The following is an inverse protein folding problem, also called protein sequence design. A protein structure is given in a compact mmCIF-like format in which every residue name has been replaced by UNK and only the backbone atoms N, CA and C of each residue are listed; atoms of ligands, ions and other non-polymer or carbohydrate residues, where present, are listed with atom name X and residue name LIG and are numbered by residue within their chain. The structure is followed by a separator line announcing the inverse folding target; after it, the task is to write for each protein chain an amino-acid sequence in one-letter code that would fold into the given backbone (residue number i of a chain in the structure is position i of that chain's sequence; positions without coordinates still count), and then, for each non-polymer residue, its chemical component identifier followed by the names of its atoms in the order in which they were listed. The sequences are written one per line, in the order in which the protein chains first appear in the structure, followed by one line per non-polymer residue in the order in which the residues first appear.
data_IF_298618003567
#
_entry.id   IF_298618003567
#
_cell.length_a   1.000
_cell.length_b   1.000
_cell.length_c   1.000
_cell.angle_alpha   90.00
_cell.angle_beta   90.00
_cell.angle_gamma   90.00
#
_symmetry.space_group_name_H-M   'P 1'
#
loop_
_entity.id
_entity.type
_entity.pdbx_description
1 polymer ?
#
# COMPACT_ATOMS: atom_id res chain seq x y z
N UNK A 1 -6.92 -11.91 -15.23
CA UNK A 1 -7.07 -10.62 -15.52
C UNK A 1 -5.73 -10.15 -14.61
N UNK A 2 -5.04 -9.31 -15.50
CA UNK A 2 -3.64 -8.84 -14.99
C UNK A 2 -3.76 -6.76 -14.93
N UNK A 3 -2.82 -6.12 -14.50
CA UNK A 3 -2.32 -5.15 -14.78
C UNK A 3 -1.19 -5.09 -15.42
N UNK A 4 -1.06 -4.74 -16.24
CA UNK A 4 0.66 -4.07 -17.03
C UNK A 4 0.76 -2.92 -17.60
N UNK A 5 1.79 -2.54 -16.54
CA UNK A 5 2.21 -0.58 -16.58
C UNK A 5 3.95 -1.63 -17.58
N UNK A 6 3.65 0.36 -18.77
CA UNK A 6 5.12 -0.43 -19.24
C UNK A 6 5.64 1.21 -19.40
N UNK A 7 6.85 1.38 -19.06
CA UNK A 7 7.74 1.87 -19.36
C UNK A 7 7.01 3.80 -19.07
N UNK A 8 6.24 3.67 -18.04
CA UNK A 8 5.45 4.68 -17.47
C UNK A 8 6.35 5.84 -16.61
N UNK A 9 6.22 7.08 -17.47
CA UNK A 9 7.14 8.09 -17.02
C UNK A 9 6.05 9.46 -16.70
N UNK A 10 6.11 10.06 -15.50
CA UNK A 10 5.86 11.37 -14.86
C UNK A 10 6.92 12.22 -14.52
N UNK A 11 6.72 13.08 -14.71
CA UNK A 11 7.58 14.42 -14.48
C UNK A 11 6.41 15.78 -13.96
N UNK A 12 6.58 16.18 -13.23
CA UNK A 12 5.71 17.68 -12.67
C UNK A 12 6.81 18.72 -13.29
N UNK A 13 5.86 19.77 -13.09
CA UNK A 13 6.26 20.94 -13.37
C UNK A 13 7.81 21.87 -12.44
N UNK A 14 7.82 21.12 -11.58
CA UNK A 14 8.85 21.49 -10.43
C UNK A 14 9.92 21.23 -10.87
N UNK A 15 10.24 19.92 -12.19
CA UNK A 15 11.09 19.13 -12.39
C UNK A 15 11.51 18.01 -11.32
N UNK A 16 10.86 17.26 -10.68
CA UNK A 16 10.65 16.53 -9.91
C UNK A 16 10.23 15.63 -10.74
N UNK A 17 11.11 14.33 -11.19
CA UNK A 17 10.75 12.86 -11.95
C UNK A 17 10.10 12.00 -10.66
N UNK A 18 8.76 12.15 -11.01
CA UNK A 18 7.86 11.31 -9.96
C UNK A 18 7.56 10.06 -9.85
N UNK A 19 7.79 9.49 -11.70
CA UNK A 19 7.76 8.14 -12.12
C UNK A 19 8.95 8.37 -13.60
N UNK A 20 10.04 7.02 -13.26
CA UNK A 20 10.75 7.07 -14.13
C UNK A 20 11.32 5.69 -14.30
N UNK A 21 10.39 4.95 -16.00
CA UNK A 21 10.20 4.12 -16.57
C UNK A 21 9.66 3.58 -15.44
N UNK A 22 8.69 3.29 -15.06
CA UNK A 22 8.28 2.27 -13.92
C UNK A 22 7.35 0.95 -15.22
N UNK A 23 7.89 0.02 -14.84
CA UNK A 23 7.30 -1.02 -15.17
C UNK A 23 6.75 -2.28 -14.68
N UNK A 24 5.49 -2.73 -14.29
CA UNK A 24 5.28 -3.62 -13.69
C UNK A 24 3.96 -5.03 -14.06
N UNK A 25 4.08 -6.16 -13.53
CA UNK A 25 2.70 -6.83 -13.87
C UNK A 25 2.38 -7.31 -12.58
N UNK A 26 1.23 -6.89 -12.36
CA UNK A 26 0.25 -7.58 -11.34
C UNK A 26 -0.65 -8.54 -11.67
N UNK A 27 -0.57 -9.68 -11.04
CA UNK A 27 -1.73 -10.40 -11.00
C UNK A 27 -3.19 -10.21 -10.09
N UNK A 28 -4.22 -11.45 -10.08
CA UNK A 28 -4.84 -10.96 -9.00
C UNK A 28 -3.85 -11.22 -7.23
N UNK A 29 -4.33 -10.90 -6.36
CA UNK A 29 -4.18 -10.71 -5.37
C UNK A 29 -3.57 -9.91 -4.52
N UNK A 30 -2.68 -9.43 -3.50
CA UNK A 30 -2.61 -8.35 -2.99
C UNK A 30 -1.10 -8.16 -2.80
N UNK A 31 -0.43 -6.68 -3.51
CA UNK A 31 0.32 -6.33 -3.96
C UNK A 31 0.68 -5.00 -3.03
N UNK A 32 1.67 -4.76 -2.26
CA UNK A 32 2.36 -4.37 -1.83
C UNK A 32 3.59 -2.81 -2.80
N UNK A 33 3.06 -2.07 -2.28
CA UNK A 33 3.64 -0.88 -2.75
C UNK A 33 4.69 0.10 -1.53
N UNK A 34 6.07 -0.29 -1.78
CA UNK A 34 6.31 -0.03 -0.60
C UNK A 34 7.28 1.20 -0.69
N UNK A 35 7.83 2.43 0.34
CA UNK A 35 8.95 3.24 -0.21
C UNK A 35 9.07 4.60 0.73
N UNK A 36 9.30 4.98 1.35
CA UNK A 36 9.14 6.53 1.99
C UNK A 36 8.55 7.61 1.02
N UNK A 37 8.29 8.27 1.74
CA UNK A 37 7.47 10.02 1.73
C UNK A 37 8.05 10.38 0.11
N UNK A 38 7.10 10.63 -0.94
CA UNK A 38 8.04 11.40 -2.17
C UNK A 38 8.67 10.08 -2.81
N UNK A 39 8.42 9.03 -2.90
CA UNK A 39 9.03 7.62 -3.66
C UNK A 39 8.54 7.71 -5.34
N UNK A 40 7.04 8.36 -5.38
CA UNK A 40 6.37 8.06 -5.92
C UNK A 40 5.23 7.47 -6.04
N UNK A 41 5.07 6.77 -4.88
CA UNK A 41 3.72 5.81 -4.66
C UNK A 41 2.32 6.29 -4.97
N UNK A 42 1.73 7.54 -4.54
CA UNK A 42 0.81 8.13 -4.85
C UNK A 42 0.93 8.70 -6.36
N UNK A 43 1.89 9.33 -6.98
CA UNK A 43 2.13 9.01 -8.35
C UNK A 43 1.62 8.16 -9.04
N UNK A 44 1.88 7.12 -8.96
CA UNK A 44 1.73 5.62 -9.27
C UNK A 44 0.26 5.43 -9.44
N UNK A 45 0.00 5.63 -7.98
CA UNK A 45 -1.57 4.97 -8.10
C UNK A 45 -2.73 6.72 -9.16
N UNK A 46 -2.49 7.64 -8.27
CA UNK A 46 -3.23 8.51 -9.17
C UNK A 46 -3.52 8.00 -10.64
N UNK A 47 -2.15 7.49 -11.12
CA UNK A 47 -1.94 7.76 -12.61
C UNK A 47 -2.75 6.15 -13.19
N UNK A 48 -2.86 5.39 -12.36
CA UNK A 48 -3.21 4.30 -12.29
C UNK A 48 -5.32 4.54 -12.53
N UNK A 49 -5.37 5.30 -11.34
CA UNK A 49 -6.92 5.28 -10.86
C UNK A 49 -7.40 6.78 -11.75
N UNK A 50 -6.51 7.03 -12.88
CA UNK A 50 -7.11 7.90 -13.85
C UNK A 50 -7.37 9.78 -13.43
N UNK A 51 -6.46 9.52 -12.46
CA UNK A 51 -7.07 10.68 -11.73
C UNK A 51 -5.55 12.15 -12.16
N UNK A 52 -4.81 11.91 -13.18
CA UNK A 52 -3.78 12.30 -13.79
C UNK A 52 -3.10 11.35 -15.16
N UNK A 53 -2.50 11.87 -15.80
CA UNK A 53 -2.24 11.54 -16.68
C UNK A 53 -0.65 11.31 -16.77
N UNK A 54 0.00 10.87 -17.07
CA UNK A 54 1.54 10.30 -17.55
C UNK A 54 1.90 10.99 -18.81
N UNK A 55 3.49 11.22 -18.72
CA UNK A 55 3.91 11.87 -19.51
C UNK A 55 4.40 10.89 -21.10
N UNK A 56 4.41 9.64 -20.17
CA UNK A 56 4.75 8.56 -21.43
C UNK A 56 4.57 7.23 -20.81
N UNK A 57 4.17 6.49 -22.08
CA UNK A 57 3.90 4.64 -21.17
C UNK A 57 2.43 4.59 -21.13
N UNK A 58 2.42 2.91 -21.05
CA UNK A 58 1.26 2.51 -21.04
C UNK A 58 0.82 1.63 -19.39
N UNK A 59 -0.40 1.75 -19.44
CA UNK A 59 -1.39 0.77 -18.47
C UNK A 59 -2.23 0.06 -19.01
N UNK A 60 -2.41 -1.39 -18.96
CA UNK A 60 -3.17 -1.69 -19.45
C UNK A 60 -4.31 -3.04 -18.30
N UNK A 61 -5.30 -2.92 -18.09
CA UNK A 61 -5.79 -3.99 -17.23
C UNK A 61 -6.76 -5.16 -17.89
N UNK A 62 -6.17 -6.16 -18.56
CA UNK A 62 -6.73 -6.70 -19.31
C UNK A 62 -6.89 -6.52 -20.51
N UNK A 63 -8.32 -6.72 -20.71
CA UNK A 63 -8.51 -5.82 -21.95
C UNK A 63 -8.85 -4.06 -22.17
N UNK A 64 -8.75 -4.15 -21.00
CA UNK A 64 -9.03 -2.49 -20.93
C UNK A 64 -7.60 -1.25 -21.45
N UNK A 65 -7.73 -0.48 -22.00
CA UNK A 65 -6.65 0.30 -21.93
C UNK A 65 -6.93 1.87 -21.42
N UNK A 66 -6.18 1.72 -19.97
CA UNK A 66 -6.07 2.86 -18.70
C UNK A 66 -6.36 3.98 -19.18
N UNK A 67 -5.72 4.07 -19.81
CA UNK A 67 -5.33 6.02 -20.33
C UNK A 67 -6.00 6.18 -21.60
N UNK A 68 -6.69 5.79 -21.99
CA UNK A 68 -7.82 5.89 -23.51
C UNK A 68 -9.31 5.18 -22.90
N UNK A 69 -9.38 4.93 -22.14
CA UNK A 69 -10.73 3.73 -21.65
C UNK A 69 -10.82 4.36 -20.45
N UNK A 70 -10.84 5.45 -20.03
CA UNK A 70 -11.10 5.79 -18.23
C UNK A 70 -12.27 5.22 -18.02
N UNK A 71 -13.56 5.64 -18.92
CA UNK A 71 -15.21 5.30 -18.13
C UNK A 71 -15.04 3.77 -18.07
N UNK A 72 -14.65 2.99 -18.92
CA UNK A 72 -14.04 1.86 -18.79
C UNK A 72 -13.65 1.09 -17.40
N UNK A 73 -12.62 1.47 -17.00
CA UNK A 73 -11.62 1.60 -16.30
C UNK A 73 -12.56 2.03 -14.83
N UNK A 74 -12.91 3.12 -14.55
CA UNK A 74 -13.91 3.51 -13.44
C UNK A 74 -14.97 2.58 -12.73
N UNK A 75 -15.72 1.89 -14.06
CA UNK A 75 -16.55 1.02 -13.51
C UNK A 75 -16.08 0.29 -13.05
N UNK A 76 -14.96 -0.85 -12.89
CA UNK A 76 -13.89 -1.68 -12.59
C UNK A 76 -13.16 -1.67 -11.67
N UNK A 77 -12.92 0.14 -10.94
CA UNK A 77 -11.36 0.00 -10.29
C UNK A 77 -12.62 0.58 -9.26
N UNK A 78 -12.03 0.56 -7.59
CA UNK A 78 -12.01 0.76 -6.28
C UNK A 78 -10.84 1.54 -6.02
N UNK A 79 -11.08 2.45 -5.35
CA UNK A 79 -10.29 3.40 -4.99
C UNK A 79 -10.34 4.04 -3.71
N UNK A 80 -9.42 3.84 -2.58
CA UNK A 80 -9.98 4.51 -1.48
C UNK A 80 -8.45 5.14 -0.92
N UNK A 81 -8.62 6.19 -1.56
CA UNK A 81 -7.38 7.21 -0.76
C UNK A 81 -6.88 7.64 0.81
N UNK A 82 -5.70 7.94 0.86
CA UNK A 82 -5.11 8.00 2.37
C UNK A 82 -5.89 9.00 2.56
N UNK A 83 -6.42 10.55 2.38
CA UNK A 83 -7.51 11.21 2.58
C UNK A 83 -8.71 11.22 2.11
N UNK A 84 -9.97 10.70 2.72
CA UNK A 84 -11.59 11.24 1.33
C UNK A 84 -12.19 12.08 2.59
N UNK A 85 -12.89 13.36 2.15
CA UNK A 85 -13.91 13.91 2.64
C UNK A 85 -14.99 13.33 2.56
N UNK A 86 -16.00 13.39 3.70
CA UNK A 86 -16.85 13.12 3.84
C UNK A 86 -18.09 14.30 3.58
N UNK A 87 -19.33 13.91 3.06
CA UNK A 87 -20.51 15.10 3.07
C UNK A 87 -20.85 15.22 4.33
N UNK A 88 -20.65 16.24 5.13
CA UNK A 88 -21.46 16.87 6.55
C UNK A 88 -23.07 16.23 6.24
N UNK A 89 -23.18 16.31 7.21
CA UNK A 89 -24.63 14.93 7.56
C UNK A 89 -25.70 13.79 6.94
N UNK A 90 -24.38 13.36 6.10
CA UNK A 90 -24.86 11.78 5.06
C UNK A 90 -24.64 10.81 6.05
N UNK A 91 -25.68 10.37 5.82
CA UNK A 91 -26.07 8.54 6.28
C UNK A 91 -24.51 7.69 5.58
N UNK A 92 -24.18 6.70 6.52
CA UNK A 92 -23.53 5.99 5.31
C UNK A 92 -24.26 5.43 4.48
N UNK A 93 -25.54 4.63 5.08
CA UNK A 93 -25.81 3.91 3.78
C UNK A 93 -26.76 5.44 2.74
N UNK A 94 -27.05 6.36 3.12
CA UNK A 94 -27.37 7.06 1.99
C UNK A 94 -26.17 7.46 0.97
N UNK A 95 -25.28 7.66 1.60
CA UNK A 95 -23.99 7.75 1.06
C UNK A 95 -23.54 6.56 -0.03
N UNK A 96 -23.28 4.94 0.81
CA UNK A 96 -22.93 4.19 -0.06
C UNK A 96 -24.50 4.22 -1.34
N UNK A 97 -25.76 4.23 -0.77
CA UNK A 97 -26.96 3.74 -2.14
C UNK A 97 -25.76 4.98 -3.15
N UNK A 98 -25.86 6.46 -2.93
CA UNK A 98 -25.51 7.31 -3.89
C UNK A 98 -24.07 6.47 -4.42
N UNK A 99 -23.36 5.68 -4.02
CA UNK A 99 -22.33 6.01 -5.07
C UNK A 99 -22.60 4.43 -5.36
N UNK A 100 -23.47 3.55 -5.06
CA UNK A 100 -23.59 2.57 -5.58
C UNK A 100 -24.61 3.14 -7.37
N UNK A 101 -25.34 4.19 -7.42
CA UNK A 101 -25.95 4.81 -8.45
C UNK A 101 -24.90 5.31 -9.35
N UNK A 102 -24.03 6.08 -8.68
CA UNK A 102 -23.04 6.62 -9.44
C UNK A 102 -22.07 5.38 -10.19
N UNK A 103 -22.26 4.08 -9.84
CA UNK A 103 -21.21 2.43 -9.90
C UNK A 103 -22.26 1.95 -11.32
N UNK A 104 -23.44 2.46 -11.21
CA UNK A 104 -24.51 1.98 -12.26
C UNK A 104 -25.29 0.86 -11.75
N UNK A 105 -26.20 0.60 -10.28
CA UNK A 105 -26.65 0.07 -10.06
C UNK A 105 -27.63 0.29 -9.63
N UNK A 106 -28.49 0.64 -10.73
CA UNK A 106 -29.63 1.50 -10.92
C UNK A 106 -30.90 0.76 -10.10
N UNK A 107 -30.68 -0.60 -10.43
CA UNK A 107 -32.19 -1.39 -9.70
C UNK A 107 -32.33 -1.01 -8.16
N UNK A 108 -33.45 -0.70 -7.58
CA UNK A 108 -33.20 -0.34 -6.24
C UNK A 108 -33.13 -1.29 -5.28
N UNK A 109 -33.81 -2.36 -5.69
CA UNK A 109 -34.10 -3.74 -4.69
C UNK A 109 -32.68 -4.24 -4.74
N UNK A 110 -31.70 -4.16 -6.15
CA UNK A 110 -30.48 -4.82 -5.80
C UNK A 110 -29.29 -3.88 -5.05
N UNK A 111 -29.26 -2.66 -5.83
CA UNK A 111 -28.99 -1.84 -4.89
C UNK A 111 -28.65 -1.84 -3.13
N UNK A 112 -30.08 -2.26 -2.93
CA UNK A 112 -30.19 -1.83 -1.05
C UNK A 112 -29.54 -3.59 -0.97
N UNK A 113 -29.83 -4.27 -1.73
CA UNK A 113 -29.49 -5.80 -1.22
C UNK A 113 -27.65 -6.12 -0.97
N UNK A 114 -27.05 -5.06 -2.22
CA UNK A 114 -25.63 -5.09 -2.05
C UNK A 114 -25.22 -4.43 -0.96
N UNK A 115 -26.22 -2.90 -1.00
CA UNK A 115 -25.23 -1.95 0.22
C UNK A 115 -25.25 -2.12 1.59
N UNK A 116 -26.70 -3.08 1.91
CA UNK A 116 -26.52 -3.76 3.12
C UNK A 116 -25.46 -4.94 3.04
N UNK A 117 -25.30 -5.84 2.25
CA UNK A 117 -23.92 -6.93 2.41
C UNK A 117 -23.12 -6.17 2.65
N UNK A 118 -22.37 -5.44 1.88
CA UNK A 118 -21.43 -4.38 1.81
C UNK A 118 -21.20 -3.66 3.79
N UNK A 119 -21.96 -3.38 4.24
CA UNK A 119 -22.31 -2.74 5.31
C UNK A 119 -22.48 -3.89 6.33
N UNK A 120 -22.94 -5.06 6.50
CA UNK A 120 -22.68 -6.43 6.53
C UNK A 120 -21.06 -7.06 7.20
N UNK A 121 -20.17 -7.16 5.81
CA UNK A 121 -19.29 -7.69 5.86
C UNK A 121 -18.04 -6.57 6.13
N UNK A 122 -18.54 -4.91 6.40
CA UNK A 122 -17.23 -4.08 6.65
C UNK A 122 -17.80 -3.82 8.20
N UNK A 123 -18.75 -4.57 8.90
CA UNK A 123 -19.43 -4.41 10.25
C UNK A 123 -19.73 -2.59 10.65
N UNK A 124 -20.56 -2.61 9.53
CA UNK A 124 -20.80 -0.90 9.87
C UNK A 124 -22.50 -0.95 9.66
N UNK A 125 -23.18 -2.10 9.89
CA UNK A 125 -24.90 -2.37 9.59
C UNK A 125 -25.16 -1.94 10.58
N UNK A 126 -24.65 -1.77 11.62
CA UNK A 126 -25.41 -1.05 13.20
C UNK A 126 -25.78 -0.06 13.05
N UNK A 127 -24.27 0.99 12.54
CA UNK A 127 -24.24 2.00 12.76
C UNK A 127 -24.62 2.90 11.05
N UNK A 128 -25.49 1.92 10.06
CA UNK A 128 -25.59 2.67 8.76
C UNK A 128 -26.23 3.90 9.05
N UNK A 129 -27.07 4.49 9.89
CA UNK A 129 -28.28 5.40 9.92
C UNK A 129 -27.25 6.47 10.21
N UNK A 130 -26.26 6.26 11.18
CA UNK A 130 -25.43 7.09 11.83
C UNK A 130 -24.84 8.71 10.76
N UNK A 131 -24.15 9.37 10.58
CA UNK A 131 -22.97 10.38 9.63
C UNK A 131 -22.16 9.78 9.60
N UNK A 132 -21.53 9.48 8.53
CA UNK A 132 -20.04 8.76 8.28
C UNK A 132 -18.85 10.32 8.61
N UNK A 133 -19.53 10.99 9.11
CA UNK A 133 -18.56 12.26 9.67
C UNK A 133 -18.32 12.27 11.62
N UNK A 134 -19.06 11.67 11.73
CA UNK A 134 -19.29 10.59 13.37
C UNK A 134 -18.41 9.71 13.64
N UNK A 135 -18.26 9.34 12.33
CA UNK A 135 -17.08 7.62 12.57
C UNK A 135 -15.89 7.76 13.04
N UNK A 136 -15.62 6.35 13.73
CA UNK A 136 -14.11 6.87 13.81
C UNK A 136 -13.26 6.36 12.97
N UNK A 137 -11.81 6.74 13.23
CA UNK A 137 -10.93 6.55 12.14
C UNK A 137 -10.79 5.17 11.62
N UNK A 138 -11.01 4.11 12.51
CA UNK A 138 -11.01 2.68 11.55
C UNK A 138 -12.66 2.01 11.23
N UNK A 139 -13.84 3.14 11.63
CA UNK A 139 -15.09 2.66 10.99
C UNK A 139 -15.31 3.66 9.46
N UNK A 140 -14.15 5.26 9.64
CA UNK A 140 -14.17 5.74 8.16
C UNK A 140 -13.20 5.00 7.25
N UNK A 141 -12.29 3.76 7.65
CA UNK A 141 -11.68 3.00 6.70
C UNK A 141 -12.52 1.87 6.29
N UNK A 142 -13.50 1.10 6.60
CA UNK A 142 -13.99 0.15 7.07
C UNK A 142 -15.27 1.05 5.78
N UNK A 143 -15.70 2.05 6.13
CA UNK A 143 -16.54 2.96 4.89
C UNK A 143 -15.83 2.83 3.77
N UNK A 144 -14.97 3.05 3.85
CA UNK A 144 -14.05 3.34 2.28
C UNK A 144 -13.72 2.27 1.59
N UNK A 145 -13.40 0.91 1.93
CA UNK A 145 -13.58 -0.67 1.79
C UNK A 145 -14.74 -0.52 1.39
N UNK A 146 -16.08 -0.61 1.45
CA UNK A 146 -17.62 -0.72 1.40
C UNK A 146 -17.83 0.21 0.21
N UNK A 147 -17.36 1.18 0.31
CA UNK A 147 -17.23 2.22 -1.05
C UNK A 147 -16.33 1.62 -2.20
N UNK A 148 -15.09 1.33 -2.23
CA UNK A 148 -14.41 0.53 -3.14
C UNK A 148 -14.56 -0.71 -3.23
N UNK A 149 -15.60 -1.08 -2.92
CA UNK A 149 -15.94 -3.18 -3.07
C UNK A 149 -17.22 -2.51 -4.37
N UNK A 150 -17.97 -1.37 -3.86
CA UNK A 150 -19.34 -1.39 -5.15
C UNK A 150 -18.77 -1.70 -6.52
N UNK A 151 -20.26 -2.21 -7.14
CA UNK A 151 -19.74 -2.41 -8.40
C UNK A 151 -18.66 -3.98 -8.82
N UNK A 152 -18.60 -4.60 -8.54
CA UNK A 152 -17.53 -5.62 -8.61
C UNK A 152 -16.25 -5.53 -8.84
N UNK A 153 -15.50 -4.48 -8.29
CA UNK A 153 -13.64 -3.96 -8.53
C UNK A 153 -13.11 -5.51 -9.12
N UNK A 154 -12.37 -4.97 -10.28
CA UNK A 154 -11.73 -5.79 -10.84
C UNK A 154 -10.01 -5.17 -10.53
N UNK A 155 -9.34 -3.84 -9.93
CA UNK A 155 -8.84 -3.64 -9.85
C UNK A 155 -9.40 -2.67 -8.25
N UNK A 156 -8.23 -2.82 -7.18
CA UNK A 156 -8.76 -1.96 -5.80
C UNK A 156 -7.39 -1.76 -5.83
N UNK A 157 -7.28 -0.12 -5.40
CA UNK A 157 -6.25 0.88 -4.83
C UNK A 157 -6.35 1.45 -3.90
N UNK A 158 -5.86 1.15 -2.92
CA UNK A 158 -5.77 1.17 -1.09
C UNK A 158 -4.23 2.27 -1.07
N UNK A 159 -4.78 3.37 -0.78
CA UNK A 159 -3.31 4.23 -0.22
C UNK A 159 -3.24 4.84 1.67
N UNK A 160 -2.32 3.87 1.92
CA UNK A 160 -2.19 4.30 3.49
C UNK A 160 -3.52 3.98 4.42
N UNK A 161 -3.93 2.97 4.13
CA UNK A 161 -5.10 2.80 4.86
C UNK A 161 -4.74 2.10 6.47
N UNK A 162 -3.90 2.09 7.06
CA UNK A 162 -3.97 1.72 8.35
C UNK A 162 -3.42 2.40 9.42
N UNK A 163 -2.63 3.63 8.45
CA UNK A 163 -2.10 4.44 9.25
C UNK A 163 -2.92 5.31 10.26
N UNK A 164 -2.82 5.22 11.22
CA UNK A 164 -3.41 5.83 12.44
C UNK A 164 -4.33 5.06 13.13
N UNK A 165 -4.59 3.87 13.05
CA UNK A 165 -5.46 3.41 13.35
C UNK A 165 -4.98 2.40 14.59
N UNK A 166 -5.36 1.98 15.37
CA UNK A 166 -5.38 0.88 16.82
C UNK A 166 -4.73 -0.21 16.47
N UNK A 167 -4.27 -1.57 16.70
CA UNK A 167 -3.91 -2.43 16.85
C UNK A 167 -5.04 -3.49 16.38
N UNK A 168 -6.20 -3.40 17.41
CA UNK A 168 -7.55 -4.24 16.91
C UNK A 168 -8.22 -3.55 15.35
N UNK A 169 -8.26 -2.42 14.82
CA UNK A 169 -9.14 -1.65 14.01
C UNK A 169 -8.16 -2.14 12.93
N UNK A 170 -6.51 -2.34 12.78
CA UNK A 170 -5.65 -2.46 12.19
C UNK A 170 -5.91 -4.21 11.95
N UNK A 171 -6.10 -5.04 12.42
CA UNK A 171 -6.17 -6.51 12.17
C UNK A 171 -7.40 -6.91 12.07
N UNK A 172 -8.72 -6.26 12.05
CA UNK A 172 -10.13 -5.74 11.51
C UNK A 172 -10.18 -5.41 9.82
N UNK A 173 -9.28 -4.60 9.82
CA UNK A 173 -9.28 -3.71 8.11
C UNK A 173 -8.21 -5.09 7.53
N UNK A 174 -7.10 -5.61 8.19
CA UNK A 174 -6.52 -6.75 7.34
C UNK A 174 -6.68 -7.77 6.95
N UNK A 175 -8.26 -8.58 7.81
CA UNK A 175 -9.04 -9.32 7.44
C UNK A 175 -9.89 -9.44 6.22
N UNK A 176 -10.27 -7.78 6.21
CA UNK A 176 -11.33 -7.74 5.32
C UNK A 176 -10.29 -7.42 4.07
N UNK A 177 -9.35 -7.29 3.98
CA UNK A 177 -8.64 -6.83 2.35
C UNK A 177 -7.86 -8.37 2.35
N UNK A 178 -7.38 -9.46 2.99
CA UNK A 178 -7.41 -10.28 2.63
C UNK A 178 -8.13 -11.56 2.17
N UNK A 179 -9.39 -11.31 2.54
CA UNK A 179 -10.58 -11.88 1.74
C UNK A 179 -10.46 -11.31 0.40
N UNK A 180 -10.83 -9.84 0.70
CA UNK A 180 -11.02 -9.47 -0.85
C UNK A 180 -10.19 -10.08 -2.33
N UNK A 181 -8.87 -9.78 -1.24
CA UNK A 181 -7.44 -10.63 -2.49
C UNK A 181 -7.47 -11.15 -2.89
N UNK A 182 -7.86 -12.40 -2.44
CA UNK A 182 -8.52 -13.75 -3.09
C UNK A 182 -8.83 -13.50 -4.83
N UNK A 183 -9.82 -12.51 -4.90
CA UNK A 183 -10.36 -12.79 -6.26
C UNK A 183 -10.37 -11.60 -7.30
N UNK A 184 -9.63 -10.54 -6.82
CA UNK A 184 -9.02 -9.26 -7.74
C UNK A 184 -7.50 -8.83 -7.45
N UNK A 185 -6.87 -7.87 -7.91
CA UNK A 185 -5.91 -7.41 -7.55
C UNK A 185 -6.32 -6.29 -6.83
N UNK A 186 -5.48 -6.07 -5.66
CA UNK A 186 -4.96 -5.49 -4.62
C UNK A 186 -3.92 -4.83 -4.74
N UNK A 187 -3.46 -2.83 -4.92
CA UNK A 187 -2.23 -2.38 -4.65
C UNK A 187 -2.89 -1.78 -3.39
N UNK A 188 -1.88 -1.84 -2.69
CA UNK A 188 -1.50 -1.30 -1.26
C UNK A 188 -0.47 -0.88 -1.21
N UNK A 189 -0.55 0.84 -1.05
CA UNK A 189 0.33 1.77 -1.23
C UNK A 189 0.80 1.78 0.74
N UNK A 190 1.72 1.48 0.92
CA UNK A 190 1.93 1.82 2.70
C UNK A 190 3.76 1.85 2.76
N UNK A 191 4.02 2.52 4.02
CA UNK A 191 5.61 2.82 4.48
C UNK A 191 5.61 1.74 5.65
N UNK A 192 4.68 0.94 6.27
CA UNK A 192 4.67 0.15 7.39
C UNK A 192 5.11 -1.28 6.37
N UNK A 193 6.14 -1.80 7.06
CA UNK A 193 6.66 -2.71 6.21
C UNK A 193 6.01 -4.11 6.52
N UNK A 194 5.26 -4.27 8.13
CA UNK A 194 4.68 -5.21 8.67
C UNK A 194 3.11 -5.19 8.41
N UNK A 195 2.56 -4.36 7.06
CA UNK A 195 1.15 -4.42 6.40
C UNK A 195 1.55 -5.56 5.35
N UNK A 196 2.88 -4.92 4.61
CA UNK A 196 3.12 -5.72 3.34
C UNK A 196 3.64 -7.10 3.70
N UNK A 197 4.31 -7.61 5.37
CA UNK A 197 4.84 -8.91 5.33
C UNK A 197 3.71 -9.73 5.53
N UNK A 198 2.30 -9.03 6.13
CA UNK A 198 1.06 -9.69 6.49
C UNK A 198 0.15 -10.01 5.50
N UNK A 199 0.21 -8.94 4.75
CA UNK A 199 -0.71 -8.82 3.62
C UNK A 199 -0.54 -9.38 2.09
N UNK A 200 0.85 -9.13 1.94
CA UNK A 200 1.18 -9.01 0.28
C UNK A 200 1.43 -10.41 0.08
N UNK A 201 1.61 -11.32 -0.96
CA UNK A 201 1.94 -11.83 -1.92
C UNK A 201 3.30 -11.87 -2.41
N UNK A 202 2.97 -10.10 -3.11
CA UNK A 202 4.22 -9.48 -4.25
C UNK A 202 4.42 -8.66 -3.94
N UNK A 203 5.50 -7.69 -3.92
CA UNK A 203 6.16 -6.33 -3.36
C UNK A 203 7.20 -5.74 -4.50
N UNK A 204 6.59 -4.45 -4.45
CA UNK A 204 7.71 -3.71 -4.88
C UNK A 204 8.12 -2.62 -3.57
N UNK A 205 9.47 -2.34 -3.98
CA UNK A 205 10.13 -0.94 -2.92
C UNK A 205 10.50 0.13 -4.18
N UNK A 206 10.10 1.08 -3.93
CA UNK A 206 9.62 2.37 -4.59
C UNK A 206 10.73 3.64 -3.92
N UNK A 207 11.69 3.96 -4.77
CA UNK A 207 12.18 5.13 -4.02
C UNK A 207 12.60 5.91 -5.48
N UNK A 208 12.64 7.45 -5.26
CA UNK A 208 12.85 8.85 -6.63
C UNK A 208 12.38 8.22 -7.55
N UNK A 209 10.92 7.81 -7.51
CA UNK A 209 10.23 7.22 -9.29
C UNK A 209 10.70 6.01 -9.22
N UNK A 210 11.76 5.32 -9.19
CA UNK A 210 11.95 4.25 -9.42
C UNK A 210 11.70 2.90 -8.50
N UNK A 211 11.74 1.47 -9.23
CA UNK A 211 11.63 0.44 -8.97
C UNK A 211 12.89 -0.35 -8.21
N UNK A 212 13.23 -0.60 -7.07
CA UNK A 212 14.75 -0.56 -6.38
C UNK A 212 14.67 -2.23 -6.29
N UNK A 213 13.47 -2.91 -6.01
CA UNK A 213 13.15 -4.37 -5.68
C UNK A 213 11.84 -4.64 -5.99
N UNK A 214 11.68 -6.12 -6.48
CA UNK A 214 10.43 -6.28 -6.85
C UNK A 214 10.70 -7.97 -6.81
N UNK A 215 9.13 -8.74 -6.02
CA UNK A 215 9.38 -9.97 -5.88
C UNK A 215 8.40 -10.35 -4.64
N UNK A 216 8.36 -11.73 -4.29
CA UNK A 216 7.61 -12.05 -3.13
C UNK A 216 8.57 -11.23 -1.67
N UNK A 217 7.61 -11.18 -0.72
CA UNK A 217 8.79 -10.87 0.64
C UNK A 217 9.22 -11.73 1.30
N UNK A 218 8.98 -12.99 1.16
CA UNK A 218 9.68 -14.41 1.28
C UNK A 218 11.37 -14.26 0.51
N UNK A 219 11.02 -13.98 -0.94
CA UNK A 219 12.54 -14.04 -1.64
C UNK A 219 13.36 -13.12 -0.88
N UNK A 220 12.64 -11.65 -0.74
CA UNK A 220 13.57 -10.60 -0.35
C UNK A 220 14.08 -10.65 0.87
N UNK A 221 13.12 -10.95 1.78
CA UNK A 221 13.94 -11.64 2.90
C UNK A 221 15.00 -12.87 2.86
N UNK A 222 14.98 -13.51 1.90
CA UNK A 222 15.84 -14.64 1.61
C UNK A 222 17.25 -14.13 0.93
N UNK A 223 16.73 -12.61 0.49
CA UNK A 223 18.13 -12.32 -0.61
C UNK A 223 19.60 -11.53 0.57
N UNK A 224 19.17 -11.42 1.86
CA UNK A 224 19.75 -10.70 2.98
C UNK A 224 20.17 -11.42 3.90
N UNK A 225 19.37 -13.24 3.98
CA UNK A 225 19.54 -14.33 4.82
C UNK A 225 21.40 -14.23 5.25
N UNK A 226 21.66 -14.56 6.84
CA UNK A 226 22.80 -14.64 7.15
C UNK A 226 23.59 -13.24 6.60
N UNK A 227 23.60 -12.48 6.64
CA UNK A 227 23.92 -10.71 6.25
C UNK A 227 23.63 -9.94 7.22
N UNK A 228 22.83 -10.33 7.98
CA UNK A 228 22.22 -9.33 8.67
C UNK A 228 23.05 -9.48 10.38
N UNK A 229 23.55 -8.58 10.95
CA UNK A 229 24.64 -8.61 12.08
C UNK A 229 23.99 -7.29 12.84
N UNK A 230 24.17 -7.89 14.29
CA UNK A 230 23.76 -6.82 15.48
C UNK A 230 24.27 -6.31 16.23
N UNK A 231 24.60 -5.30 16.61
CA UNK A 231 25.19 -4.79 17.88
C UNK A 231 24.37 -3.65 18.87
N UNK A 232 25.02 -3.99 20.22
CA UNK A 232 24.48 -3.25 21.11
C UNK A 232 25.98 -1.89 21.14
N UNK A 233 25.46 -0.63 21.16
CA UNK A 233 25.95 0.48 21.24
C UNK A 233 26.18 1.92 22.22
N UNK A 234 26.48 2.45 22.77
CA UNK A 234 25.79 3.67 22.97
C UNK A 234 25.98 4.56 22.34
N UNK A 235 24.93 5.45 22.35
CA UNK A 235 24.19 6.68 21.08
C UNK A 235 25.22 7.65 21.03
N UNK A 236 26.20 7.48 21.49
CA UNK A 236 27.46 8.85 21.19
C UNK A 236 28.22 7.93 19.58
N UNK A 237 28.13 6.71 19.60
CA UNK A 237 28.98 5.98 18.72
C UNK A 237 28.74 5.07 17.13
N UNK A 238 27.08 5.56 17.59
CA UNK A 238 26.05 5.18 16.12
C UNK A 238 26.95 5.80 14.90
N UNK A 239 27.20 7.40 15.05
CA UNK A 239 28.17 8.36 14.01
C UNK A 239 29.25 7.37 13.95
N UNK A 240 30.67 6.61 14.17
CA UNK A 240 31.14 5.85 14.49
C UNK A 240 31.26 4.77 13.15
N UNK A 241 29.98 4.08 13.79
CA UNK A 241 30.07 2.69 13.15
C UNK A 241 29.17 2.56 11.42
N UNK A 242 28.42 3.98 11.74
CA UNK A 242 28.08 4.32 10.10
C UNK A 242 29.06 4.90 9.38
N UNK A 243 30.67 5.41 9.83
CA UNK A 243 31.58 5.59 8.67
C UNK A 243 32.25 4.43 8.72
N UNK A 244 32.33 3.27 9.38
CA UNK A 244 32.93 2.31 9.16
C UNK A 244 32.10 0.98 8.18
N UNK A 245 30.69 0.46 8.99
CA UNK A 245 30.34 -0.27 8.29
C UNK A 245 29.05 0.31 7.73
N UNK A 246 28.45 -1.06 6.85
CA UNK A 246 26.88 -0.51 6.54
C UNK A 246 26.10 -0.27 7.12
N UNK A 247 25.66 0.40 8.29
CA UNK A 247 24.40 0.23 9.16
C UNK A 247 22.92 0.67 8.26
N UNK A 248 22.26 -0.38 8.34
CA UNK A 248 20.77 -0.35 7.68
C UNK A 248 19.76 0.48 8.47
N UNK A 249 20.08 0.09 9.69
CA UNK A 249 18.57 0.87 10.64
C UNK A 249 19.39 0.63 12.27
N UNK A 250 18.99 1.27 12.90
CA UNK A 250 19.03 1.58 14.38
C UNK A 250 17.68 2.16 15.45
N UNK A 251 17.54 1.47 16.34
CA UNK A 251 16.69 1.39 17.40
C UNK A 251 17.51 1.59 18.74
N UNK A 252 16.18 2.49 19.86
CA UNK A 252 16.48 2.33 21.13
C UNK A 252 16.00 0.81 21.72
N UNK A 253 16.95 0.22 22.62
CA UNK A 253 16.74 -0.86 23.24
C UNK A 253 17.27 -1.42 24.56
N UNK A 254 16.86 -0.85 25.57
CA UNK A 254 17.36 -0.94 27.06
C UNK A 254 18.17 -0.09 27.14
N UNK A 255 18.06 1.82 26.82
CA UNK A 255 18.81 3.10 26.36
C UNK A 255 20.10 2.82 26.28
N UNK A 256 20.15 1.82 25.05
CA UNK A 256 21.62 1.75 24.18
C UNK A 256 20.64 1.75 23.32
N UNK A 257 21.52 1.66 21.95
CA UNK A 257 21.43 1.72 20.53
C UNK A 257 21.68 0.60 20.14
N UNK A 258 20.85 -0.12 19.58
CA UNK A 258 20.63 -1.53 18.95
C UNK A 258 21.09 -1.01 17.35
N UNK A 259 21.92 -1.48 16.54
CA UNK A 259 22.39 -1.43 15.31
C UNK A 259 22.25 -2.63 14.58
N UNK A 260 21.99 -2.30 13.34
CA UNK A 260 21.56 -3.76 12.15
C UNK A 260 22.96 -2.98 11.16
N UNK A 261 23.76 -4.02 10.80
CA UNK A 261 24.57 -3.69 9.89
C UNK A 261 24.67 -5.10 8.30
N UNK A 262 24.47 -4.53 7.94
CA UNK A 262 24.49 -5.68 6.28
C UNK A 262 25.89 -5.68 5.72
N UNK A 263 26.40 -6.91 6.23
CA UNK A 263 27.78 -7.47 5.71
C UNK A 263 27.88 -9.48 5.20
N UNK A 264 29.00 -9.36 4.26
CA UNK A 264 28.50 -11.20 3.64
C UNK A 264 29.36 -11.81 4.84
N UNK A 265 30.09 -11.04 5.63
CA UNK A 265 30.72 -11.75 7.06
C UNK A 265 30.51 -10.83 8.15
N UNK A 266 31.08 -10.86 9.26
CA UNK A 266 31.08 -11.11 10.18
C UNK A 266 32.16 -9.59 10.57
N UNK A 267 31.03 -8.33 10.99
CA UNK A 267 32.29 -6.93 10.72
C UNK A 267 32.88 -6.91 11.33
N UNK A 268 32.99 -7.49 12.76
CA UNK A 268 34.10 -7.26 13.52
C UNK A 268 33.94 -7.84 15.51
N UNK A 269 34.71 -8.29 16.32
CA UNK A 269 33.79 -8.95 17.48
C UNK A 269 33.22 -8.43 17.81
N UNK A 270 32.18 -9.30 18.96
CA UNK A 270 30.95 -8.12 19.17
C UNK A 270 29.72 -8.21 18.97
N UNK A 271 29.58 -8.52 17.20
CA UNK A 271 28.49 -8.16 16.11
C UNK A 271 28.01 -10.09 16.29
N UNK A 272 26.70 -10.07 16.60
CA UNK A 272 26.51 -11.60 17.05
C UNK A 272 24.93 -11.31 15.38
N UNK A 273 25.16 -12.61 14.76
CA UNK A 273 24.21 -12.83 13.51
C UNK A 273 23.13 -12.97 13.86
N UNK A 274 21.95 -12.51 12.94
CA UNK A 274 20.45 -12.29 13.47
C UNK A 274 19.51 -13.01 12.10
N UNK A 275 18.51 -13.31 12.21
CA UNK A 275 17.65 -13.88 11.27
C UNK A 275 17.22 -12.11 10.69
N UNK A 276 17.27 -12.89 9.38
CA UNK A 276 17.20 -10.96 8.87
C UNK A 276 15.52 -10.86 8.23
N UNK A 277 15.40 -9.72 8.34
CA UNK A 277 13.57 -9.43 8.67
C UNK A 277 13.47 -8.57 7.14
N UNK A 278 12.01 -8.17 6.85
CA UNK A 278 11.64 -7.29 5.58
C UNK A 278 11.77 -5.79 6.14
N UNK A 279 12.35 -5.27 7.11
CA UNK A 279 12.61 -4.16 7.55
C UNK A 279 14.37 -4.28 6.89
N UNK A 280 14.95 -4.74 7.70
CA UNK A 280 16.45 -5.02 6.88
C UNK A 280 16.71 -5.37 5.16
N UNK A 281 15.33 -5.90 4.74
CA UNK A 281 15.60 -5.74 3.61
C UNK A 281 14.57 -4.01 3.01
N UNK A 282 14.16 -3.66 3.23
CA UNK A 282 13.63 -2.75 3.38
C UNK A 282 14.71 -1.29 3.21
N UNK A 283 15.14 -1.34 4.13
CA UNK A 283 15.99 -0.42 5.06
C UNK A 283 17.69 -0.35 4.09
N UNK A 284 17.98 -1.45 3.98
CA UNK A 284 19.39 -1.84 3.40
C UNK A 284 19.12 -1.56 1.65
N UNK A 285 17.80 -1.40 0.92
CA UNK A 285 17.32 -1.14 -0.63
C UNK A 285 17.46 0.44 -0.99
N UNK A 286 16.35 1.08 0.37
CA UNK A 286 16.77 2.51 0.77
C UNK A 286 18.49 3.01 0.47
N UNK A 287 19.03 2.62 1.33
CA UNK A 287 20.45 3.14 1.82
C UNK A 287 21.54 2.74 0.63
N UNK A 288 21.25 2.03 -0.13
CA UNK A 288 21.97 1.91 -1.63
C UNK A 288 22.03 2.63 -2.43
N UNK A 289 21.04 3.88 -2.23
CA UNK A 289 20.61 4.76 -3.51
C UNK A 289 20.66 5.79 -2.92
#
# INVERSE_FOLDING_TARGET
MQLIIRDLNKMYPNGVKALNNINLTLNKGMFGLLGPNGAGKSTLMRTIATLQDPDSGSIQLGDIDVLNQKSELRKVLGYLPQDFGFYPKVSALSLLEHFAVLKGISNKKERKEIVDALLQQTNLYEARKRNVSEYSGGMRQRFGIAQALLGNPKLIIVDEPTAGLDPMERNRFHNILSEIGEQVIVILSTHIVDDVKTLCNQMVVMNHGTILLEGTPAQAVASVQGRIWRLSINKDEVQEYRNRFKVISHAVSEGRMLIHVLADERPDTGFDPVDATLEDVYFSTIIKN
#
